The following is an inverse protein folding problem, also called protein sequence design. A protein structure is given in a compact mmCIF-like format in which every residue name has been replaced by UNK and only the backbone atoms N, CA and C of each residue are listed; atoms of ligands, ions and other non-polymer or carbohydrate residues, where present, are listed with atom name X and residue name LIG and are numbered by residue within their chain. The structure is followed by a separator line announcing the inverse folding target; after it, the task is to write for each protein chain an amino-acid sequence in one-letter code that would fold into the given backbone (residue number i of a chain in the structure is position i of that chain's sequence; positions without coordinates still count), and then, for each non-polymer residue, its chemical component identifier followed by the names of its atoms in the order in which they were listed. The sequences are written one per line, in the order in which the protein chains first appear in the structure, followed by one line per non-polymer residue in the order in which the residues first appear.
data_IF_603174494596
#
_entry.id   IF_603174494596
#
_cell.length_a   1.000
_cell.length_b   1.000
_cell.length_c   1.000
_cell.angle_alpha   90.00
_cell.angle_beta   90.00
_cell.angle_gamma   90.00
#
_symmetry.space_group_name_H-M   'P 1'
#
loop_
_entity.id
_entity.type
_entity.pdbx_description
1 polymer ?
#
# COMPACT_ATOMS: atom_id res chain seq x y z
N UNK A 1 18.73 4.26 18.92
CA UNK A 1 19.19 4.83 19.88
C UNK A 1 18.36 4.07 21.02
N UNK A 2 19.16 3.76 22.23
CA UNK A 2 18.80 3.53 23.62
C UNK A 2 18.33 4.40 24.14
N UNK A 3 16.82 4.54 24.61
CA UNK A 3 16.27 6.07 25.51
C UNK A 3 17.07 6.19 26.67
N UNK A 4 18.10 5.66 27.83
CA UNK A 4 18.99 5.74 28.34
C UNK A 4 20.27 5.77 28.25
N UNK A 5 20.98 5.40 27.12
CA UNK A 5 22.31 5.27 27.15
C UNK A 5 22.95 6.80 25.93
N UNK A 6 23.53 7.88 26.61
CA UNK A 6 23.35 9.35 26.25
C UNK A 6 24.76 8.98 25.19
N UNK A 7 25.68 7.75 25.62
CA UNK A 7 26.46 7.52 24.71
C UNK A 7 26.45 6.61 23.63
N UNK A 8 25.15 6.49 23.20
CA UNK A 8 24.94 5.90 21.94
C UNK A 8 24.96 6.76 20.61
N UNK A 9 24.51 7.79 20.92
CA UNK A 9 24.86 9.15 19.36
C UNK A 9 25.81 8.64 19.02
N UNK A 10 27.04 8.32 19.44
CA UNK A 10 28.70 8.61 18.60
C UNK A 10 28.69 7.30 17.72
N UNK A 11 28.01 7.16 17.27
CA UNK A 11 28.55 5.96 16.00
C UNK A 11 27.00 6.19 14.90
N UNK A 12 25.75 6.82 15.08
CA UNK A 12 24.70 7.47 14.27
C UNK A 12 25.11 8.21 13.55
N UNK A 13 25.28 7.66 11.91
CA UNK A 13 25.16 8.72 11.02
C UNK A 13 23.95 9.34 10.77
N UNK A 14 23.72 10.73 11.14
CA UNK A 14 22.63 11.46 10.71
C UNK A 14 22.82 11.93 9.66
N UNK A 15 22.02 12.04 8.24
CA UNK A 15 21.60 13.24 7.18
C UNK A 15 22.07 14.72 8.24
N UNK A 16 23.27 15.19 7.35
CA UNK A 16 23.19 16.60 7.48
C UNK A 16 22.04 17.58 6.66
N UNK A 17 21.50 18.84 7.77
CA UNK A 17 20.52 19.72 6.94
C UNK A 17 19.19 18.76 7.10
N UNK A 18 19.00 17.76 7.37
CA UNK A 18 17.68 17.30 7.46
C UNK A 18 16.96 17.10 8.78
N UNK A 19 15.73 17.69 9.10
CA UNK A 19 15.37 17.16 10.56
C UNK A 19 15.06 15.91 11.00
N UNK A 20 15.57 15.61 11.53
CA UNK A 20 15.41 14.15 12.37
C UNK A 20 14.50 13.83 13.21
N UNK A 21 13.12 12.80 12.84
CA UNK A 21 11.83 12.42 13.47
C UNK A 21 12.38 11.27 14.43
N UNK A 22 12.15 11.43 15.61
CA UNK A 22 12.48 9.93 16.55
C UNK A 22 10.89 9.53 16.57
N UNK A 23 11.03 8.42 16.31
CA UNK A 23 9.45 7.94 17.27
C UNK A 23 9.62 6.49 18.27
N UNK A 24 8.82 6.26 18.80
CA UNK A 24 9.02 4.88 20.21
C UNK A 24 7.42 4.66 19.81
N UNK A 25 7.51 3.62 20.79
CA UNK A 25 6.19 3.33 21.45
C UNK A 25 4.85 4.45 21.42
N UNK A 26 5.07 4.87 22.48
CA UNK A 26 3.87 6.05 23.05
C UNK A 26 4.37 7.66 22.55
N UNK A 27 5.51 7.98 21.66
CA UNK A 27 6.31 8.94 21.83
C UNK A 27 7.23 9.67 23.11
N UNK A 28 6.56 8.67 24.41
CA UNK A 28 7.72 9.16 25.27
C UNK A 28 9.59 8.85 26.02
N UNK A 29 9.25 7.90 25.38
CA UNK A 29 10.95 7.64 25.39
C UNK A 29 11.65 8.08 23.94
N UNK A 30 10.98 8.66 22.85
CA UNK A 30 11.96 9.48 22.12
C UNK A 30 11.91 10.77 22.42
N UNK A 31 11.64 11.47 23.01
CA UNK A 31 11.71 12.87 23.85
C UNK A 31 13.09 12.70 24.37
N UNK A 32 13.22 11.52 25.19
CA UNK A 32 15.02 11.78 25.60
C UNK A 32 15.73 11.55 24.95
N UNK A 33 15.83 10.95 23.88
CA UNK A 33 16.28 10.69 22.51
C UNK A 33 16.55 11.98 21.49
N UNK A 34 16.14 12.89 21.77
CA UNK A 34 15.05 14.06 20.56
C UNK A 34 15.90 15.18 21.55
N UNK A 35 16.14 15.51 23.08
CA UNK A 35 16.70 16.31 24.01
C UNK A 35 18.50 15.83 23.10
N UNK A 36 18.59 14.55 24.10
CA UNK A 36 20.44 14.66 23.53
C UNK A 36 20.55 14.60 22.17
N UNK A 37 19.81 14.66 20.81
CA UNK A 37 20.12 14.86 19.83
C UNK A 37 20.55 16.64 19.33
N UNK A 38 19.54 17.29 20.13
CA UNK A 38 19.57 18.34 19.83
C UNK A 38 19.85 18.74 21.20
N UNK A 39 20.68 18.56 21.74
CA UNK A 39 22.31 18.93 22.64
C UNK A 39 23.64 18.90 21.65
N UNK A 40 23.32 18.04 21.01
CA UNK A 40 24.50 17.46 19.39
C UNK A 40 24.73 18.47 18.59
N UNK A 41 23.58 19.54 18.54
CA UNK A 41 23.34 20.45 16.71
C UNK A 41 22.36 19.49 16.51
N UNK A 42 21.70 18.33 16.29
CA UNK A 42 21.26 17.89 15.53
C UNK A 42 19.72 18.45 15.11
N UNK A 43 19.09 19.04 14.74
CA UNK A 43 17.59 19.54 14.44
C UNK A 43 16.88 18.09 14.37
N UNK A 44 16.15 17.89 15.56
CA UNK A 44 15.10 16.40 15.99
C UNK A 44 14.36 17.07 16.57
N UNK A 45 13.27 15.95 16.35
CA UNK A 45 12.11 16.48 16.92
C UNK A 45 11.36 15.29 17.26
N UNK A 46 10.48 14.53 18.23
CA UNK A 46 9.91 13.07 18.94
C UNK A 46 8.34 13.78 17.90
N UNK A 47 7.51 12.44 17.57
CA UNK A 47 6.63 12.36 17.32
C UNK A 47 5.73 12.03 18.18
N UNK A 48 4.81 12.71 18.23
CA UNK A 48 3.52 12.90 19.32
C UNK A 48 2.73 11.93 19.08
N UNK A 49 2.16 10.70 19.72
CA UNK A 49 1.44 9.67 19.47
C UNK A 49 2.44 8.75 19.11
N UNK A 50 3.96 8.76 19.40
CA UNK A 50 4.95 7.63 18.84
C UNK A 50 4.24 6.43 17.43
N UNK A 51 4.40 5.13 17.94
CA UNK A 51 4.27 4.04 16.36
C UNK A 51 2.49 4.29 16.10
N UNK A 52 1.83 4.70 16.87
CA UNK A 52 0.46 5.10 16.17
C UNK A 52 0.23 6.27 15.04
N UNK A 53 0.97 7.36 15.92
CA UNK A 53 0.92 8.31 14.78
C UNK A 53 2.12 7.96 13.69
N UNK A 54 2.86 7.43 13.47
CA UNK A 54 3.81 6.74 12.71
C UNK A 54 2.78 5.94 11.67
N UNK A 55 2.07 4.81 11.90
CA UNK A 55 1.37 4.24 11.08
C UNK A 55 0.36 4.65 10.30
N UNK A 56 0.27 5.93 10.73
CA UNK A 56 -0.65 6.88 9.79
C UNK A 56 -0.19 7.81 9.48
N UNK A 57 1.37 7.95 9.18
CA UNK A 57 2.06 8.94 8.08
C UNK A 57 1.74 8.32 7.11
N UNK A 58 1.49 9.30 6.14
CA UNK A 58 1.50 9.24 4.74
C UNK A 58 2.50 10.20 3.74
N UNK A 59 2.52 10.28 2.91
CA UNK A 59 2.63 11.45 2.04
C UNK A 59 2.26 11.02 0.41
N UNK A 60 2.17 11.86 -0.60
CA UNK A 60 1.96 11.36 -2.27
C UNK A 60 2.89 11.61 -3.30
N UNK A 61 2.64 10.71 -4.34
CA UNK A 61 3.67 11.06 -5.34
C UNK A 61 2.71 11.21 -6.33
N UNK A 62 3.33 11.66 -7.18
CA UNK A 62 2.30 11.94 -8.98
C UNK A 62 3.54 10.66 -9.88
N UNK A 63 2.84 10.52 -10.70
CA UNK A 63 2.81 9.19 -11.36
C UNK A 63 2.57 10.05 -12.87
N UNK A 64 3.81 10.07 -13.30
CA UNK A 64 4.10 10.71 -14.92
C UNK A 64 3.29 9.53 -16.05
N UNK A 65 2.63 9.99 -16.39
CA UNK A 65 1.99 9.26 -17.74
C UNK A 65 2.54 9.73 -19.05
N UNK A 66 3.71 9.52 -19.17
CA UNK A 66 3.98 10.67 -20.58
C UNK A 66 2.62 9.76 -21.86
N UNK A 67 2.63 11.27 -22.38
CA UNK A 67 1.32 10.78 -24.07
C UNK A 67 -0.44 10.88 -23.45
N UNK A 68 -0.59 10.35 -22.19
CA UNK A 68 -1.49 11.18 -21.69
C UNK A 68 -2.01 12.27 -20.83
N UNK A 69 -3.81 12.29 -20.74
CA UNK A 69 -4.27 13.49 -20.30
C UNK A 69 -4.34 12.48 -19.02
N UNK A 70 -4.28 11.52 -18.67
CA UNK A 70 -4.75 11.24 -17.11
C UNK A 70 -3.91 11.64 -16.25
N UNK A 71 -4.22 11.60 -15.18
CA UNK A 71 -3.52 11.67 -14.12
C UNK A 71 -4.11 10.60 -12.81
N UNK A 72 -2.31 10.41 -12.40
CA UNK A 72 -1.96 9.12 -11.36
C UNK A 72 -1.75 9.35 -9.68
N UNK A 73 -1.73 9.75 -8.71
CA UNK A 73 -1.64 10.56 -7.92
C UNK A 73 -1.98 8.99 -6.55
N UNK A 74 -0.37 8.44 -6.33
CA UNK A 74 -0.25 7.55 -5.28
C UNK A 74 0.01 8.00 -3.83
N UNK A 75 -1.08 7.51 -3.13
CA UNK A 75 -0.88 8.19 -1.93
C UNK A 75 -0.29 7.22 -0.90
N UNK A 76 0.39 7.35 -0.29
CA UNK A 76 1.50 6.30 -0.28
C UNK A 76 1.45 6.27 1.64
N UNK A 77 1.29 5.65 2.67
CA UNK A 77 1.29 5.40 3.70
C UNK A 77 2.23 4.53 4.38
N UNK A 78 3.45 5.42 4.61
CA UNK A 78 4.90 5.50 4.88
C UNK A 78 5.05 4.37 6.33
N UNK A 79 4.07 4.51 7.23
CA UNK A 79 4.58 3.60 8.45
C UNK A 79 4.28 1.96 7.93
N UNK A 80 3.02 1.89 7.10
CA UNK A 80 3.19 0.94 6.91
C UNK A 80 3.54 0.10 5.24
N UNK A 81 3.96 1.15 4.77
CA UNK A 81 4.35 0.52 3.09
C UNK A 81 2.62 0.44 2.14
N UNK A 82 1.78 0.53 2.43
CA UNK A 82 0.06 0.53 2.07
C UNK A 82 0.25 1.41 0.81
N UNK A 83 0.10 1.56 -0.54
CA UNK A 83 0.04 2.33 -1.42
C UNK A 83 -1.42 2.18 -2.47
N UNK A 84 -1.97 3.52 -2.32
CA UNK A 84 -3.26 3.84 -2.86
C UNK A 84 -3.26 4.35 -4.06
N UNK A 85 -4.08 4.88 -4.93
CA UNK A 85 -4.09 5.19 -6.05
C UNK A 85 -5.18 6.13 -6.09
N UNK A 86 -5.26 7.75 -6.57
CA UNK A 86 -6.35 8.23 -7.74
C UNK A 86 -5.83 8.04 -8.52
N UNK A 87 -6.99 7.89 -9.39
CA UNK A 87 -6.60 7.85 -11.40
C UNK A 87 -7.50 8.68 -11.51
N UNK A 88 -7.07 9.66 -12.80
CA UNK A 88 -8.24 10.70 -12.76
C UNK A 88 -8.31 11.17 -14.14
N UNK A 89 -9.26 11.15 -15.16
CA UNK A 89 -9.24 11.83 -16.48
C UNK A 89 -11.09 12.31 -16.36
N UNK A 90 -10.52 13.62 -17.31
CA UNK A 90 -11.90 14.63 -17.67
C UNK A 90 -12.85 15.00 -16.23
N UNK A 91 -11.80 15.30 -15.04
CA UNK A 91 -12.65 15.62 -14.27
C UNK A 91 -13.52 14.50 -13.21
N UNK A 92 -13.26 13.34 -13.72
CA UNK A 92 -13.88 12.08 -12.96
C UNK A 92 -12.41 11.19 -12.62
N UNK A 93 -12.82 10.54 -11.22
CA UNK A 93 -11.66 9.52 -10.82
C UNK A 93 -12.48 8.14 -9.98
N UNK A 94 -11.22 7.33 -10.07
CA UNK A 94 -11.04 5.91 -9.44
C UNK A 94 -10.25 6.24 -8.16
N UNK A 95 -10.72 5.77 -6.77
CA UNK A 95 -9.70 5.35 -5.79
C UNK A 95 -9.04 3.97 -6.26
N UNK A 96 -8.26 3.78 -5.74
CA UNK A 96 -7.69 2.07 -5.62
C UNK A 96 -7.02 2.24 -4.10
N UNK A 97 -7.36 0.45 -3.24
CA UNK A 97 -7.09 0.31 -2.07
C UNK A 97 -6.97 1.54 -1.41
N UNK A 98 -8.05 2.00 -1.03
CA UNK A 98 -7.93 3.53 0.46
C UNK A 98 -7.50 2.94 1.26
N UNK A 99 -6.26 3.29 1.82
CA UNK A 99 -5.48 2.48 3.07
C UNK A 99 -5.59 3.97 4.34
N UNK A 100 -5.54 5.07 4.39
CA UNK A 100 -5.79 6.19 4.99
C UNK A 100 -7.03 6.69 5.08
N UNK A 101 -6.98 7.92 5.78
CA UNK A 101 -8.61 8.24 5.98
C UNK A 101 -9.06 9.36 5.06
N UNK A 102 -10.64 8.93 4.21
CA UNK A 102 -11.64 9.48 3.55
C UNK A 102 -11.02 10.99 3.38
N UNK A 103 -10.73 11.39 4.42
CA UNK A 103 -10.53 13.19 4.16
C UNK A 103 -9.52 13.56 3.04
N UNK A 104 -8.64 12.69 2.94
CA UNK A 104 -7.39 12.91 2.44
C UNK A 104 -7.82 12.54 0.51
N UNK A 105 -7.74 12.04 0.44
CA UNK A 105 -8.85 11.36 -0.95
C UNK A 105 -9.40 12.27 -1.58
N UNK A 106 -10.35 12.18 -0.70
CA UNK A 106 -11.50 14.31 -0.96
C UNK A 106 -10.53 15.05 -1.33
N UNK A 107 -9.84 15.73 -0.34
CA UNK A 107 -9.43 16.79 -0.53
C UNK A 107 -8.25 16.75 -1.41
N UNK A 108 -7.83 15.49 -2.07
CA UNK A 108 -7.01 15.42 -3.19
C UNK A 108 -7.38 15.82 -4.45
N UNK A 109 -8.60 14.63 -4.61
CA UNK A 109 -9.31 15.04 -5.56
C UNK A 109 -10.11 16.40 -5.75
N UNK A 110 -10.71 17.07 -4.81
CA UNK A 110 -10.99 18.36 -5.08
C UNK A 110 -9.85 19.70 -5.58
N UNK A 111 -8.38 19.24 -4.96
CA UNK A 111 -7.00 20.26 -5.70
C UNK A 111 -6.98 19.81 -6.83
N UNK A 112 -7.18 18.94 -7.40
CA UNK A 112 -7.30 18.53 -8.71
C UNK A 112 -8.31 18.20 -9.65
N UNK A 113 -9.61 19.34 -9.29
CA UNK A 113 -10.83 19.31 -9.65
C UNK A 113 -11.27 18.05 -10.30
N UNK A 114 -11.20 16.85 -9.11
CA UNK A 114 -11.54 15.53 -9.97
C UNK A 114 -12.90 15.15 -8.82
N UNK A 115 -13.42 14.21 -9.55
CA UNK A 115 -14.78 14.22 -8.57
C UNK A 115 -14.81 12.43 -8.77
N UNK A 116 -14.47 11.77 -7.58
CA UNK A 116 -14.78 10.42 -7.20
C UNK A 116 -15.62 9.50 -7.37
N UNK A 117 -15.99 8.90 -8.49
CA UNK A 117 -16.98 7.85 -9.17
C UNK A 117 -16.88 6.38 -8.20
N UNK A 118 -15.85 6.17 -8.72
CA UNK A 118 -15.46 4.55 -8.43
C UNK A 118 -14.35 4.44 -7.04
N UNK A 119 -14.59 3.62 -6.39
CA UNK A 119 -13.44 2.77 -4.88
C UNK A 119 -13.21 1.79 -4.93
N UNK A 120 -12.21 1.05 -5.42
CA UNK A 120 -12.00 -0.16 -5.47
C UNK A 120 -11.02 -1.07 -4.49
N UNK A 121 -11.40 -1.91 -3.81
CA UNK A 121 -10.27 -2.60 -3.13
C UNK A 121 -9.76 -3.89 -4.21
N UNK A 122 -8.21 -4.30 -4.66
CA UNK A 122 -7.92 -5.15 -5.35
C UNK A 122 -8.24 -6.55 -4.82
N UNK A 123 -8.20 -6.39 -3.60
CA UNK A 123 -8.15 -7.74 -2.86
C UNK A 123 -8.72 -7.38 -1.41
N UNK A 124 -9.22 -8.09 -0.52
CA UNK A 124 -9.49 -8.42 0.67
C UNK A 124 -8.01 -7.72 1.65
N UNK A 125 -7.92 -6.94 2.47
CA UNK A 125 -6.33 -6.41 2.40
C UNK A 125 -6.49 -6.91 4.06
N UNK A 126 -4.90 -7.72 4.85
CA UNK A 126 -4.96 -8.25 5.86
C UNK A 126 -4.04 -7.92 6.47
N UNK A 127 -3.50 -6.42 6.06
CA UNK A 127 -2.30 -5.59 6.78
C UNK A 127 -3.12 -4.56 7.23
N UNK A 128 -4.24 -3.76 6.49
CA UNK A 128 -4.36 -2.47 6.71
C UNK A 128 -6.11 -2.85 6.84
N UNK A 129 -6.87 -1.81 7.72
CA UNK A 129 -8.94 -1.38 7.44
C UNK A 129 -8.39 -1.03 5.84
N UNK A 130 -9.85 -1.57 5.15
CA UNK A 130 -10.00 -0.60 4.01
C UNK A 130 -10.82 0.30 4.15
N UNK A 131 -10.31 1.26 3.88
CA UNK A 131 -11.21 2.66 4.30
C UNK A 131 -12.20 3.30 2.80
N UNK A 132 -12.18 2.27 2.10
CA UNK A 132 -13.09 1.99 0.46
C UNK A 132 -14.54 2.69 0.67
N UNK A 133 -14.98 1.61 1.48
CA UNK A 133 -16.51 1.99 1.70
C UNK A 133 -16.63 2.85 2.74
N UNK A 134 -15.99 3.43 3.41
CA UNK A 134 -16.20 4.99 4.44
C UNK A 134 -15.99 5.78 3.24
N UNK A 135 -15.04 5.98 2.23
CA UNK A 135 -14.93 7.00 1.59
C UNK A 135 -15.92 7.13 0.43
N UNK A 136 -16.59 5.73 -0.01
CA UNK A 136 -17.48 5.62 -0.57
C UNK A 136 -18.54 6.00 -0.76
N UNK A 137 -19.34 5.98 0.83
CA UNK A 137 -20.16 6.34 1.17
C UNK A 137 -20.23 8.09 1.83
N UNK A 138 -19.04 9.00 1.58
CA UNK A 138 -19.01 10.01 1.66
C UNK A 138 -18.75 10.92 0.45
N UNK A 139 -18.36 9.93 -0.42
CA UNK A 139 -18.70 10.74 -1.78
C UNK A 139 -19.71 10.23 -2.76
N UNK A 140 -20.75 9.30 -2.57
CA UNK A 140 -21.58 8.29 -3.32
C UNK A 140 -20.69 7.85 -4.54
N UNK A 141 -19.66 7.40 -4.36
CA UNK A 141 -19.08 6.42 -5.67
C UNK A 141 -19.59 4.69 -5.03
N UNK A 142 -19.05 4.20 -6.53
CA UNK A 142 -19.70 3.01 -6.00
C UNK A 142 -18.50 2.23 -5.70
N UNK A 143 -18.88 1.28 -4.53
CA UNK A 143 -17.62 0.58 -4.30
C UNK A 143 -17.87 -0.89 -5.37
N UNK A 144 -16.37 -1.41 -5.60
CA UNK A 144 -16.19 -2.40 -6.27
C UNK A 144 -14.96 -3.60 -5.93
N UNK A 145 -14.99 -4.46 -6.21
CA UNK A 145 -14.21 -5.27 -5.51
C UNK A 145 -14.17 -6.43 -7.04
N UNK A 146 -13.07 -7.32 -7.69
CA UNK A 146 -12.83 -8.52 -7.73
C UNK A 146 -14.14 -9.60 -8.10
N UNK A 147 -15.37 -10.31 -8.25
CA UNK A 147 -15.98 -11.49 -8.64
C UNK A 147 -15.68 -12.55 -7.00
N UNK A 148 -16.32 -11.97 -6.20
CA UNK A 148 -15.90 -13.19 -4.92
C UNK A 148 -16.87 -12.99 -3.94
N UNK A 149 -16.90 -13.77 -3.03
CA UNK A 149 -17.96 -14.23 -1.80
C UNK A 149 -17.49 -14.24 -0.30
N UNK A 150 -16.45 -13.63 -0.20
CA UNK A 150 -16.09 -13.53 0.94
C UNK A 150 -16.62 -11.96 1.82
N UNK A 151 -17.00 -11.04 1.05
CA UNK A 151 -17.57 -9.77 1.70
C UNK A 151 -18.93 -10.19 1.62
N UNK A 152 -19.47 -9.26 3.35
CA UNK A 152 -20.85 -9.37 3.45
C UNK A 152 -21.70 -8.30 3.42
N UNK A 153 -21.22 -6.90 2.47
CA UNK A 153 -21.50 -5.70 2.40
C UNK A 153 -21.62 -6.32 0.83
N UNK A 154 -22.68 -4.51 0.25
CA UNK A 154 -22.99 -4.60 -1.07
C UNK A 154 -22.19 -4.04 -2.24
N UNK A 155 -21.54 -4.63 -3.01
CA UNK A 155 -20.36 -4.24 -4.01
C UNK A 155 -20.85 -4.69 -5.34
N UNK A 156 -20.08 -3.74 -6.49
CA UNK A 156 -20.36 -4.41 -7.74
C UNK A 156 -18.90 -4.83 -7.94
N UNK A 157 -19.46 -6.30 -8.54
CA UNK A 157 -18.45 -7.55 -9.03
C UNK A 157 -17.54 -7.12 -10.03
N UNK A 158 -16.66 -7.12 -10.07
CA UNK A 158 -15.66 -7.27 -11.31
C UNK A 158 -14.96 -8.51 -11.63
N UNK A 159 -15.28 -8.41 -13.34
CA UNK A 159 -15.01 -10.13 -13.69
C UNK A 159 -13.34 -9.64 -14.66
N UNK A 160 -12.57 -10.52 -15.30
CA UNK A 160 -11.87 -10.54 -16.23
C UNK A 160 -12.45 -10.12 -17.57
N UNK A 161 -12.15 -8.71 -17.64
CA UNK A 161 -12.05 -8.35 -19.13
C UNK A 161 -13.38 -7.02 -19.21
N UNK A 162 -14.23 -7.39 -17.81
CA UNK A 162 -14.73 -6.02 -17.51
C UNK A 162 -14.09 -4.75 -17.47
N UNK A 163 -15.37 -3.59 -18.45
CA UNK A 163 -15.00 -2.15 -18.81
C UNK A 163 -15.71 -1.39 -17.51
N UNK A 164 -15.00 -0.95 -16.25
CA UNK A 164 -15.83 0.43 -15.66
C UNK A 164 -15.32 1.91 -16.47
N UNK A 165 -16.04 2.23 -17.64
CA UNK A 165 -15.93 3.04 -18.10
C UNK A 165 -14.18 3.44 -18.33
N UNK A 166 -13.63 3.14 -17.58
CA UNK A 166 -12.03 2.80 -17.78
C UNK A 166 -11.65 2.20 -16.57
N UNK A 167 -10.62 1.47 -17.43
CA UNK A 167 -9.44 0.61 -16.54
C UNK A 167 -9.87 -0.89 -15.85
N UNK A 168 -8.95 -1.84 -15.93
CA UNK A 168 -9.05 -3.34 -15.70
C UNK A 168 -8.62 -4.00 -14.35
N UNK A 169 -9.16 -5.20 -14.19
CA UNK A 169 -8.69 -5.61 -12.68
C UNK A 169 -8.03 -6.61 -12.87
N UNK A 170 -7.36 -7.19 -12.12
CA UNK A 170 -5.88 -8.76 -12.38
C UNK A 170 -5.24 -7.79 -10.77
N UNK A 171 -5.29 -8.55 -9.67
CA UNK A 171 -4.73 -8.42 -8.66
C UNK A 171 -4.38 -9.72 -8.36
N UNK A 172 -2.80 -10.12 -8.00
CA UNK A 172 -2.61 -11.28 -7.06
C UNK A 172 -1.90 -11.10 -6.15
N UNK A 173 -2.68 -11.37 -4.89
CA UNK A 173 -2.14 -11.50 -3.72
C UNK A 173 -1.46 -12.80 -2.98
N UNK A 174 -0.75 -12.66 -2.37
CA UNK A 174 0.00 -13.66 -1.44
C UNK A 174 -0.51 -15.04 -1.34
N UNK A 175 -0.29 -16.32 -2.29
CA UNK A 175 -1.07 -17.59 -2.54
C UNK A 175 -1.27 -18.01 -1.14
N UNK A 176 -0.45 -17.79 -0.14
CA UNK A 176 -0.41 -18.69 1.18
C UNK A 176 -1.74 -18.28 2.43
N UNK A 177 -1.73 -17.05 2.49
CA UNK A 177 -2.85 -16.87 3.18
C UNK A 177 -3.89 -17.41 3.56
N UNK A 178 -3.66 -18.58 5.00
CA UNK A 178 -4.79 -19.29 5.05
C UNK A 178 -4.99 -20.42 3.99
N UNK A 179 -4.14 -20.62 3.60
CA UNK A 179 -4.04 -22.31 2.34
C UNK A 179 -3.73 -23.45 2.90
N UNK A 180 -4.21 -24.46 2.75
CA UNK A 180 -3.26 -26.24 2.59
C UNK A 180 -1.87 -25.52 1.79
N UNK A 181 -1.24 -26.60 1.94
CA UNK A 181 0.00 -26.53 0.95
C UNK A 181 -0.31 -26.50 -0.41
N UNK A 182 -1.35 -27.60 -0.50
CA UNK A 182 -2.31 -27.70 -1.72
C UNK A 182 -2.79 -26.68 -2.52
N UNK A 183 -3.46 -26.01 -1.80
CA UNK A 183 -4.04 -25.09 -2.11
C UNK A 183 -3.31 -23.76 -2.46
N UNK A 184 -2.22 -23.71 -1.69
CA UNK A 184 -0.88 -22.76 -2.08
C UNK A 184 -0.36 -22.66 -3.29
N UNK A 185 -0.14 -24.12 -3.81
CA UNK A 185 0.33 -24.60 -4.91
C UNK A 185 -0.06 -24.08 -5.74
N UNK A 186 -1.45 -24.48 -6.12
CA UNK A 186 -2.69 -24.17 -6.96
C UNK A 186 -2.67 -22.92 -7.11
N UNK A 187 -2.45 -22.03 -5.70
CA UNK A 187 -2.66 -20.32 -6.20
C UNK A 187 -1.18 -19.72 -6.90
N UNK A 188 -0.18 -20.41 -6.16
CA UNK A 188 1.10 -20.24 -7.07
C UNK A 188 1.19 -20.14 -9.02
N UNK A 189 0.42 -21.66 -9.43
CA UNK A 189 0.12 -21.41 -10.60
C UNK A 189 -0.30 -20.59 -11.22
N UNK A 190 -1.95 -20.07 -10.80
CA UNK A 190 -2.43 -19.10 -11.13
C UNK A 190 -1.38 -18.25 -11.07
N UNK A 191 -0.85 -17.49 -10.38
CA UNK A 191 0.02 -16.65 -10.17
C UNK A 191 0.38 -16.43 -11.14
N UNK A 192 1.60 -17.39 -11.46
CA UNK A 192 2.18 -18.09 -12.79
C UNK A 192 1.98 -17.58 -13.80
N UNK A 193 0.84 -17.84 -14.35
CA UNK A 193 -0.05 -17.90 -15.03
C UNK A 193 -0.70 -16.44 -15.59
N UNK A 194 -1.07 -15.68 -14.45
CA UNK A 194 -0.82 -14.17 -14.57
C UNK A 194 -0.10 -13.03 -14.79
N UNK A 195 1.03 -13.30 -14.73
CA UNK A 195 2.55 -12.66 -14.43
C UNK A 195 3.06 -13.30 -15.67
N UNK A 196 2.62 -13.88 -16.62
CA UNK A 196 3.26 -13.99 -18.00
C UNK A 196 2.42 -13.72 -18.79
N UNK A 197 0.66 -13.47 -18.55
CA UNK A 197 -0.37 -12.27 -19.76
C UNK A 197 0.22 -11.05 -18.85
N UNK A 198 0.52 -10.45 -17.71
CA UNK A 198 1.60 -8.89 -17.40
C UNK A 198 2.50 -8.93 -18.41
N UNK A 199 3.67 -10.04 -18.25
CA UNK A 199 4.71 -9.57 -19.22
C UNK A 199 4.63 -9.45 -20.62
N UNK A 200 3.60 -9.95 -21.10
CA UNK A 200 2.47 -9.46 -22.59
C UNK A 200 2.65 -7.74 -22.85
N UNK A 201 2.29 -7.24 -21.73
CA UNK A 201 1.95 -5.91 -21.56
C UNK A 201 3.45 -4.92 -22.44
N UNK A 202 2.65 -3.80 -22.86
CA UNK A 202 4.02 -2.72 -23.63
C UNK A 202 5.37 -2.27 -22.26
N UNK A 203 6.74 -2.28 -22.53
CA UNK A 203 7.51 -2.62 -21.58
C UNK A 203 7.32 -1.86 -20.90
N UNK A 204 7.27 -0.28 -21.28
CA UNK A 204 7.21 0.73 -20.71
C UNK A 204 5.67 1.12 -19.82
N UNK A 205 5.14 0.15 -19.73
CA UNK A 205 4.17 0.02 -18.79
C UNK A 205 4.48 -0.03 -17.37
N UNK A 206 3.97 1.09 -16.10
CA UNK A 206 3.75 1.64 -15.59
C UNK A 206 3.42 0.32 -14.82
N UNK A 207 4.14 -0.74 -13.61
CA UNK A 207 3.58 -1.50 -12.79
C UNK A 207 3.51 -0.81 -11.33
N UNK A 208 2.13 -0.54 -10.61
CA UNK A 208 2.00 0.13 -9.95
C UNK A 208 1.76 -0.81 -8.38
N UNK A 209 2.68 -0.81 -7.64
CA UNK A 209 1.80 -2.29 -6.44
C UNK A 209 1.05 -1.35 -4.93
N UNK A 210 0.37 -2.92 -4.76
CA UNK A 210 -0.33 -2.11 -3.73
C UNK A 210 0.41 -1.91 -2.02
N UNK A 211 1.58 -2.25 -2.24
CA UNK A 211 2.52 -2.47 -0.92
C UNK A 211 4.21 -2.70 -1.58
N UNK A 212 4.36 -1.80 -0.12
CA UNK A 212 6.00 -2.00 -0.28
C UNK A 212 6.67 -2.80 0.79
N UNK A 213 7.96 -3.29 0.67
CA UNK A 213 8.50 -4.17 1.84
C UNK A 213 9.11 -3.50 2.58
N UNK A 214 9.40 -1.86 2.21
CA UNK A 214 10.56 -0.90 2.83
C UNK A 214 9.56 0.28 3.46
N UNK A 215 10.06 1.11 4.36
CA UNK A 215 9.09 2.07 4.35
C UNK A 215 9.20 3.54 3.31
N UNK A 216 8.77 4.00 3.16
CA UNK A 216 8.22 5.23 2.08
C UNK A 216 9.13 6.24 2.56
N UNK A 217 9.93 6.69 1.53
CA UNK A 217 10.64 7.84 1.88
C UNK A 217 9.61 9.48 1.73
N UNK A 218 10.17 10.58 1.96
CA UNK A 218 9.15 11.92 1.85
C UNK A 218 9.40 12.61 0.86
N UNK A 219 9.83 11.55 -0.07
CA UNK A 219 10.18 12.25 -1.45
C UNK A 219 9.86 12.62 -2.71
N UNK A 220 8.59 12.35 -2.41
CA UNK A 220 7.39 12.78 -3.60
C UNK A 220 7.97 12.03 -4.81
N UNK A 221 8.63 10.76 -4.66
CA UNK A 221 8.93 9.71 -5.81
C UNK A 221 7.78 8.88 -5.63
N UNK A 222 7.07 8.30 -7.01
CA UNK A 222 6.58 7.21 -6.93
C UNK A 222 6.77 5.28 -6.96
N UNK A 223 6.37 5.16 -5.58
CA UNK A 223 6.73 3.25 -5.82
C UNK A 223 5.95 2.66 -6.69
N UNK A 224 7.36 2.36 -7.75
CA UNK A 224 6.43 1.79 -8.70
C UNK A 224 7.90 1.18 -9.79
N UNK A 225 7.61 0.29 -10.86
CA UNK A 225 8.88 0.95 -11.88
C UNK A 225 8.33 0.07 -13.23
N UNK A 226 8.85 0.17 -14.34
CA UNK A 226 8.40 0.23 -15.23
C UNK A 226 8.40 -1.45 -15.65
N UNK A 227 7.27 -1.88 -16.55
CA UNK A 227 7.75 -3.84 -16.43
C UNK A 227 8.56 -4.03 -17.23
N UNK A 228 9.61 -3.63 -17.89
CA UNK A 228 10.42 -3.99 -18.32
C UNK A 228 12.00 -3.72 -17.18
N UNK A 229 11.90 -3.21 -16.49
CA UNK A 229 12.65 -3.15 -15.19
C UNK A 229 12.53 -4.60 -14.52
N UNK A 230 11.07 -4.59 -14.32
CA UNK A 230 10.39 -5.62 -13.15
C UNK A 230 11.04 -6.93 -13.29
N UNK A 231 10.56 -7.38 -15.28
CA UNK A 231 11.54 -8.39 -15.62
C UNK A 231 12.53 -8.72 -15.67
N UNK A 232 13.27 -7.66 -15.43
CA UNK A 232 15.31 -7.69 -15.60
C UNK A 232 14.99 -7.94 -14.03
N UNK A 233 14.64 -7.30 -12.74
CA UNK A 233 15.27 -7.33 -11.65
C UNK A 233 14.37 -8.64 -10.98
N UNK A 234 13.51 -9.04 -11.22
CA UNK A 234 12.65 -9.88 -10.96
C UNK A 234 12.88 -11.61 -11.17
N UNK A 235 13.46 -11.82 -10.47
CA UNK A 235 13.79 -13.70 -11.56
C UNK A 235 12.69 -14.76 -11.41
N UNK A 236 11.71 -14.50 -10.80
CA UNK A 236 10.74 -14.62 -10.91
C UNK A 236 9.32 -14.65 -11.98
N UNK A 237 10.31 -13.35 -12.86
CA UNK A 237 9.03 -13.17 -14.07
C UNK A 237 9.72 -13.86 -15.12
N UNK A 238 11.15 -14.42 -14.97
CA UNK A 238 11.62 -14.95 -16.08
C UNK A 238 11.70 -16.67 -15.69
N UNK A 239 10.96 -17.38 -14.81
CA UNK A 239 11.32 -18.42 -14.11
C UNK A 239 10.59 -18.93 -14.38
N UNK A 240 10.83 -20.40 -15.09
CA UNK A 240 9.72 -21.63 -15.65
C UNK A 240 8.63 -21.78 -14.69
N UNK A 241 7.43 -22.29 -14.56
CA UNK A 241 6.51 -22.53 -13.85
C UNK A 241 7.22 -23.33 -12.28
N UNK A 242 7.52 -24.30 -12.83
CA UNK A 242 8.10 -25.13 -11.58
C UNK A 242 8.67 -24.62 -11.12
N UNK A 243 10.06 -24.09 -11.53
CA UNK A 243 10.82 -23.12 -10.89
C UNK A 243 10.11 -21.96 -9.74
N UNK A 244 9.13 -20.77 -10.24
CA UNK A 244 8.46 -20.07 -9.78
C UNK A 244 7.68 -20.55 -8.53
N UNK A 245 6.94 -21.62 -8.70
CA UNK A 245 6.28 -22.53 -8.14
C UNK A 245 7.44 -22.76 -6.79
N UNK A 246 8.51 -23.52 -6.67
CA UNK A 246 9.18 -23.91 -5.33
C UNK A 246 9.90 -22.59 -4.90
N UNK A 247 10.27 -21.20 -6.07
CA UNK A 247 10.72 -20.09 -5.20
C UNK A 247 9.76 -19.73 -4.75
N UNK A 248 8.46 -19.87 -4.91
CA UNK A 248 7.65 -19.10 -4.40
C UNK A 248 6.98 -19.74 -2.62
N UNK A 249 7.04 -20.70 -2.79
CA UNK A 249 6.64 -21.49 -1.62
C UNK A 249 8.14 -21.72 -0.50
N UNK A 250 9.29 -21.60 -1.17
CA UNK A 250 9.94 -21.46 -0.12
C UNK A 250 10.31 -20.20 0.40
N UNK A 251 9.77 -18.69 0.07
CA UNK A 251 9.74 -17.75 0.77
C UNK A 251 8.34 -16.66 1.17
N UNK A 252 7.91 -17.98 1.92
CA UNK A 252 6.60 -16.95 2.32
C UNK A 252 6.87 -16.65 4.06
N UNK A 253 6.73 -15.25 4.06
CA UNK A 253 7.39 -14.76 5.40
C UNK A 253 6.07 -14.96 6.34
N UNK A 254 6.27 -14.74 7.66
CA UNK A 254 5.58 -14.65 8.47
C UNK A 254 4.15 -13.45 8.95
N UNK A 255 3.28 -14.24 9.16
CA UNK A 255 2.07 -13.72 9.12
C UNK A 255 2.00 -12.65 10.38
N UNK A 256 1.88 -11.34 9.95
CA UNK A 256 1.69 -10.58 11.20
C UNK A 256 0.12 -11.35 11.71
N UNK A 257 0.11 -11.00 13.53
CA UNK A 257 -0.67 -11.34 14.04
C UNK A 257 -2.20 -11.35 14.25
N UNK A 258 -2.04 -10.33 13.65
CA UNK A 258 -3.70 -9.41 13.62
C UNK A 258 -4.29 -9.62 12.17
N UNK A 259 -3.81 -10.72 10.93
CA UNK A 259 -3.87 -10.38 10.48
C UNK A 259 -5.36 -11.18 9.89
N UNK A 260 -6.03 -11.81 10.15
CA UNK A 260 -6.94 -12.56 10.63
C UNK A 260 -8.08 -11.31 11.26
N UNK A 261 -8.03 -10.86 12.51
CA UNK A 261 -9.02 -9.91 12.97
C UNK A 261 -9.18 -8.78 11.95
N UNK A 262 -7.92 -8.45 11.30
CA UNK A 262 -8.23 -7.29 9.77
C UNK A 262 -9.28 -8.26 8.34
N UNK A 263 -8.74 -9.21 7.94
CA UNK A 263 -9.59 -9.71 7.22
C UNK A 263 -10.89 -9.96 7.60
N UNK A 264 -11.41 -10.31 8.81
CA UNK A 264 -12.89 -10.23 9.43
C UNK A 264 -12.74 -9.04 9.03
N UNK A 265 -12.45 -7.88 9.33
CA UNK A 265 -13.61 -6.56 9.78
C UNK A 265 -13.22 -6.03 8.39
N UNK A 266 -12.72 -6.46 7.41
CA UNK A 266 -12.82 -6.36 5.86
C UNK A 266 -13.46 -7.02 5.10
N UNK A 267 -13.89 -8.19 5.43
CA UNK A 267 -15.15 -8.97 4.77
C UNK A 267 -16.66 -8.47 5.43
N UNK A 268 -16.38 -7.84 6.94
CA UNK A 268 -17.66 -7.02 7.19
C UNK A 268 -17.61 -5.70 6.64
N UNK A 269 -16.58 -5.31 6.81
CA UNK A 269 -16.65 -3.59 6.57
C UNK A 269 -16.59 -2.60 7.41
N UNK A 270 -16.41 -3.34 8.72
CA UNK A 270 -16.68 -3.11 10.01
C UNK A 270 -15.60 -2.33 10.34
N UNK A 271 -15.59 -1.17 11.06
CA UNK A 271 -14.84 -0.21 11.93
C UNK A 271 -14.59 -0.05 13.08
N UNK A 272 -13.68 -0.64 13.58
CA UNK A 272 -13.88 -0.62 15.54
C UNK A 272 -12.98 0.50 15.68
N UNK A 273 -13.37 0.93 17.47
CA UNK A 273 -13.44 2.05 17.92
C UNK A 273 -11.61 1.81 18.01
N UNK A 274 -11.07 1.22 17.56
CA UNK A 274 -9.57 1.36 17.53
C UNK A 274 -8.83 0.42 16.62
N UNK A 275 -8.38 1.01 15.72
CA UNK A 275 -7.73 0.31 14.35
C UNK A 275 -6.76 -0.66 14.64
N UNK A 276 -7.09 -1.83 14.43
CA UNK A 276 -5.72 -2.81 14.66
C UNK A 276 -4.79 -2.78 14.08
N UNK A 277 -4.58 -1.71 13.09
CA UNK A 277 -3.27 -2.10 12.07
C UNK A 277 -2.47 -1.58 12.33
#
# INVERSE_FOLDING_TARGET
MRARDPSSIGGVSVPAGQPIVAVCAQGKSSILAVRAMREHGIDAMSLKGGMQAWSLAWNVADVELTGSKAIVIQVRRTGKGCLSYIMGSDGEAAVVDASVDPEIYLRIAEERGLRILYVLDTHVHADHLSRSRALAARCSAEVLLPDQDRVTYPFRALREGDSIDTLFPGAVGRPDLAASSEQARKRAHLLHATLQRIAQLAPETWILPCHTSEPIPFDGRPCGARLSDVIRQVDMMRASEDTFVEMLLSRIPQTPPNHLEIVRLNERGEFPGVDPT
#
